data_IF_019181564292
#
_entry.id   IF_019181564292
#
_cell.length_a   1.000
_cell.length_b   1.000
_cell.length_c   1.000
_cell.angle_alpha   90.00
_cell.angle_beta   90.00
_cell.angle_gamma   90.00
#
_symmetry.space_group_name_H-M   'P 1'
#
loop_
_entity.id
_entity.type
_entity.pdbx_description
1 polymer ?
#
# COMPACT_ATOMS: atom_id res chain seq x y z
N UNK A 1 5.82 12.42 -8.54
CA UNK A 1 4.92 12.72 -7.27
C UNK A 1 4.08 11.62 -6.79
N UNK A 2 3.27 10.95 -7.52
CA UNK A 2 1.94 9.87 -7.21
C UNK A 2 2.28 9.09 -6.83
N UNK A 3 4.29 8.27 -6.22
CA UNK A 3 4.44 7.07 -5.75
C UNK A 3 4.88 8.10 -4.68
N UNK A 4 5.29 9.58 -4.58
CA UNK A 4 5.50 9.46 -3.12
C UNK A 4 3.91 9.56 -2.10
N UNK A 5 3.19 9.71 -2.75
CA UNK A 5 1.76 9.81 -1.85
C UNK A 5 0.67 8.56 -1.57
N UNK A 6 1.60 8.00 -3.07
CA UNK A 6 0.62 6.53 -2.56
C UNK A 6 1.78 5.98 -1.40
N UNK A 7 3.28 5.87 -1.08
CA UNK A 7 4.11 5.72 -0.18
C UNK A 7 3.42 6.07 0.89
N UNK A 8 3.51 7.85 1.29
CA UNK A 8 2.93 8.40 2.24
C UNK A 8 1.75 7.99 2.63
N UNK A 9 0.68 7.45 1.88
CA UNK A 9 -0.85 7.00 1.85
C UNK A 9 -1.08 5.42 2.52
N UNK A 10 0.14 4.76 2.51
CA UNK A 10 0.37 3.56 3.21
C UNK A 10 1.20 3.64 4.46
N UNK A 11 2.31 4.22 4.45
CA UNK A 11 2.86 4.37 5.76
C UNK A 11 2.48 5.35 6.97
N UNK A 12 1.43 5.95 6.31
CA UNK A 12 1.07 6.99 7.82
C UNK A 12 -0.15 6.26 8.37
N UNK A 13 -1.14 5.26 7.42
CA UNK A 13 -2.45 4.89 8.23
C UNK A 13 -1.64 3.69 9.09
N UNK A 14 -0.81 3.05 8.69
CA UNK A 14 -0.20 1.72 9.09
C UNK A 14 0.88 2.33 10.34
N UNK A 15 1.72 2.92 10.40
CA UNK A 15 2.20 4.02 11.48
C UNK A 15 1.30 3.94 12.87
N UNK A 16 0.52 4.82 12.12
CA UNK A 16 -1.28 5.52 13.24
C UNK A 16 -1.92 4.05 14.15
N UNK A 17 -1.91 2.87 12.75
CA UNK A 17 -2.47 2.30 13.52
C UNK A 17 -1.38 1.35 14.74
N UNK A 18 -0.12 1.06 14.31
CA UNK A 18 0.91 0.74 15.05
C UNK A 18 1.33 1.09 15.91
N UNK A 19 1.58 2.42 16.12
CA UNK A 19 2.36 3.37 17.15
C UNK A 19 1.48 3.62 17.83
N UNK A 20 0.28 4.16 17.83
CA UNK A 20 -0.88 4.98 18.10
C UNK A 20 -2.43 4.48 18.62
N UNK A 21 -1.80 2.73 18.18
CA UNK A 21 -3.14 1.69 18.68
C UNK A 21 -4.56 2.76 17.93
N UNK A 22 -4.86 3.31 16.65
CA UNK A 22 -5.65 3.40 16.68
C UNK A 22 -6.09 2.60 15.42
N UNK A 23 -7.54 3.23 15.41
CA UNK A 23 -8.44 1.92 14.80
C UNK A 23 -7.90 1.78 13.27
N UNK A 24 -7.86 0.93 12.80
CA UNK A 24 -7.33 1.04 10.95
C UNK A 24 -8.19 2.02 10.16
N UNK A 25 -9.38 1.85 10.29
CA UNK A 25 -10.16 2.63 9.40
C UNK A 25 -10.09 3.93 9.57
N UNK A 26 -9.93 4.70 11.01
CA UNK A 26 -9.61 5.67 11.34
C UNK A 26 -8.41 6.25 10.99
N UNK A 27 -7.76 5.78 11.16
CA UNK A 27 -5.98 6.05 10.96
C UNK A 27 -5.90 6.02 9.13
N UNK A 28 -6.97 5.38 8.10
CA UNK A 28 -6.90 5.70 6.88
C UNK A 28 -7.79 6.78 6.51
N UNK A 29 -8.96 7.21 7.37
CA UNK A 29 -9.86 8.13 6.90
C UNK A 29 -9.63 9.82 7.53
N UNK A 30 -8.99 9.52 8.35
CA UNK A 30 -8.50 11.04 9.53
C UNK A 30 -7.55 11.89 7.93
N UNK A 31 -6.18 10.93 7.89
CA UNK A 31 -5.31 11.74 6.91
C UNK A 31 -5.52 12.51 5.15
N UNK A 32 -6.42 10.75 5.06
CA UNK A 32 -6.79 10.95 3.81
C UNK A 32 -8.13 12.26 3.72
N UNK A 33 -8.96 12.66 4.84
CA UNK A 33 -10.11 13.62 4.68
C UNK A 33 -9.01 15.26 4.57
N UNK A 34 -8.15 15.13 5.93
CA UNK A 34 -7.48 16.62 5.86
C UNK A 34 -6.76 16.40 4.52
N UNK A 35 -6.13 15.86 3.94
CA UNK A 35 -5.13 16.18 2.66
C UNK A 35 -6.43 15.77 1.58
N UNK A 36 -7.43 15.75 1.10
CA UNK A 36 -8.38 15.94 0.53
C UNK A 36 -8.96 17.52 0.96
N UNK A 37 -9.19 18.30 1.72
CA UNK A 37 -9.78 19.34 2.37
C UNK A 37 -8.33 20.53 1.84
N UNK A 38 -7.44 19.90 2.24
CA UNK A 38 -6.29 20.76 2.28
C UNK A 38 -5.96 21.07 0.87
N UNK A 39 -6.94 20.20 -0.41
CA UNK A 39 -6.48 20.35 -1.54
C UNK A 39 -7.69 21.29 -2.20
N UNK A 40 -8.65 20.93 -1.57
CA UNK A 40 -9.78 21.69 -1.78
C UNK A 40 -10.00 23.02 -1.91
N UNK A 41 -8.98 23.27 -0.65
CA UNK A 41 -8.92 24.96 0.02
C UNK A 41 -8.17 25.89 -0.86
N UNK A 42 -6.89 24.97 -1.12
CA UNK A 42 -5.85 25.42 -1.88
C UNK A 42 -5.94 25.09 -3.51
N UNK A 43 -6.66 24.78 -4.27
CA UNK A 43 -6.75 24.54 -5.66
C UNK A 43 -5.63 25.22 -6.13
N UNK A 44 -4.74 26.69 -5.95
CA UNK A 44 -3.64 26.70 -6.92
C UNK A 44 -2.53 25.94 -6.70
N UNK A 45 -2.44 25.34 -5.84
CA UNK A 45 -1.03 24.30 -5.67
C UNK A 45 -0.71 23.55 -6.47
N UNK A 46 -1.25 23.04 -7.40
CA UNK A 46 -0.98 22.46 -8.40
C UNK A 46 -1.69 22.17 -9.59
N UNK A 47 -1.56 21.48 -10.60
CA UNK A 47 -2.85 21.97 -11.88
C UNK A 47 -3.60 21.14 -11.53
N UNK A 48 -4.90 21.46 -12.16
CA UNK A 48 -6.19 20.66 -12.27
C UNK A 48 -6.11 19.08 -12.03
N UNK A 49 -5.63 18.38 -13.01
CA UNK A 49 -5.20 17.14 -13.12
C UNK A 49 -4.75 16.54 -11.94
N UNK A 50 -3.38 17.03 -10.88
CA UNK A 50 -2.88 16.98 -9.73
C UNK A 50 -3.57 16.57 -8.72
N UNK A 51 -4.47 17.85 -8.28
CA UNK A 51 -5.29 18.09 -7.83
C UNK A 51 -6.63 16.74 -7.04
N UNK A 52 -7.25 16.58 -8.63
CA UNK A 52 -7.59 15.59 -8.50
C UNK A 52 -7.01 14.36 -8.40
N UNK A 53 -6.62 13.63 -8.54
CA UNK A 53 -5.38 12.01 -8.45
C UNK A 53 -4.33 12.23 -7.31
N UNK A 54 -4.28 13.25 -6.79
CA UNK A 54 -3.39 13.40 -5.21
C UNK A 54 -3.96 12.64 -4.35
N UNK A 55 -5.11 13.07 -4.09
CA UNK A 55 -6.54 12.86 -3.15
C UNK A 55 -6.89 11.46 -3.09
N UNK A 56 -6.67 11.06 -4.07
CA UNK A 56 -7.86 9.57 -4.55
C UNK A 56 -6.60 8.39 -4.43
N UNK A 57 -5.29 8.96 -5.08
CA UNK A 57 -3.99 8.12 -4.78
C UNK A 57 -3.66 7.96 -3.39
N UNK A 58 -3.62 8.89 -2.60
CA UNK A 58 -3.62 8.81 -1.35
C UNK A 58 -4.65 8.27 -0.62
N UNK A 59 -5.81 7.84 -0.87
CA UNK A 59 -6.87 7.63 0.13
C UNK A 59 -6.61 6.12 -0.51
N UNK A 60 -6.44 5.91 -1.85
CA UNK A 60 -6.41 4.59 -2.33
C UNK A 60 -5.08 3.81 -1.67
N UNK A 61 -4.15 4.48 -1.49
CA UNK A 61 -2.87 3.76 -0.91
C UNK A 61 -3.00 3.52 0.78
N UNK A 62 -3.40 4.34 1.08
CA UNK A 62 -4.15 4.40 2.70
C UNK A 62 -4.72 2.82 3.05
N UNK A 63 -5.51 2.19 1.99
CA UNK A 63 -5.64 0.59 1.93
C UNK A 63 -5.03 -0.07 2.61
N UNK A 64 -3.92 0.23 1.76
CA UNK A 64 -2.93 -0.76 2.07
C UNK A 64 -2.28 -0.85 3.50
N UNK A 65 -2.11 0.70 4.18
CA UNK A 65 -1.20 0.87 5.21
C UNK A 65 -2.73 0.44 6.35
N UNK A 66 -3.74 -0.33 6.05
CA UNK A 66 -4.43 -0.90 6.96
C UNK A 66 -3.95 -2.22 7.32
N UNK A 67 -3.36 -2.70 6.59
CA UNK A 67 -2.82 -4.37 6.59
C UNK A 67 -2.04 -4.54 7.98
N UNK A 68 -2.51 -5.57 8.61
CA UNK A 68 -1.87 -6.18 10.02
C UNK A 68 -0.69 -6.37 10.07
N UNK A 69 -0.04 -6.16 10.88
CA UNK A 69 1.41 -6.30 11.37
C UNK A 69 1.69 -7.76 11.42
N UNK A 70 0.67 -9.03 11.06
CA UNK A 70 1.01 -10.27 10.97
C UNK A 70 1.38 -10.67 10.04
N UNK A 71 0.92 -9.69 8.56
CA UNK A 71 1.33 -9.87 6.97
C UNK A 71 2.18 -9.44 6.63
N UNK A 72 2.26 -7.88 6.94
CA UNK A 72 3.31 -7.02 6.63
C UNK A 72 4.52 -6.17 7.87
N UNK A 73 5.10 -7.02 8.43
CA UNK A 73 5.48 -6.70 9.83
C UNK A 73 6.41 -5.19 9.85
N UNK A 74 7.19 -4.96 8.55
CA UNK A 74 7.71 -4.63 8.48
C UNK A 74 7.70 -3.04 7.78
N UNK A 75 7.88 -1.68 7.76
CA UNK A 75 7.24 -0.44 7.53
C UNK A 75 7.91 -0.53 5.26
N UNK A 76 9.01 -1.07 5.05
CA UNK A 76 9.51 -0.96 4.03
C UNK A 76 8.77 -2.09 2.80
N UNK A 77 8.11 -3.24 3.73
CA UNK A 77 7.15 -4.00 2.89
C UNK A 77 5.70 -3.28 2.61
N UNK A 78 5.35 -2.46 3.43
CA UNK A 78 4.22 -1.28 3.31
C UNK A 78 4.65 -0.54 2.32
N UNK A 79 5.51 0.07 2.35
CA UNK A 79 5.96 1.05 1.46
C UNK A 79 6.20 0.91 -0.20
N UNK A 80 6.55 -0.60 -0.32
CA UNK A 80 6.70 -1.47 -1.46
C UNK A 80 5.40 -1.48 -1.83
N UNK A 81 4.61 -2.00 -0.89
CA UNK A 81 2.92 -2.12 -1.61
C UNK A 81 2.09 -0.85 -2.10
N UNK A 82 2.55 0.20 -1.16
CA UNK A 82 2.00 1.50 -1.59
C UNK A 82 2.79 1.91 -2.94
N UNK A 83 4.09 1.62 -3.51
CA UNK A 83 4.88 2.17 -5.36
C UNK A 83 3.87 0.85 -5.94
N UNK A 84 3.40 -0.52 -5.35
CA UNK A 84 2.90 -1.33 -6.21
C UNK A 84 1.48 -0.85 -6.53
N UNK A 85 1.13 0.08 -5.79
CA UNK A 85 -0.71 0.36 -5.81
C UNK A 85 -0.67 1.54 -6.68
N UNK A 86 0.38 2.69 -6.38
CA UNK A 86 0.67 3.63 -7.01
C UNK A 86 0.70 2.88 -9.11
N UNK A 87 1.87 2.39 -9.04
CA UNK A 87 1.52 2.07 -10.50
C UNK A 87 0.49 1.36 -11.28
N UNK A 88 0.15 0.53 -10.26
CA UNK A 88 -1.50 -0.42 -10.37
C UNK A 88 -2.76 0.70 -11.05
N UNK A 89 -2.44 1.35 -9.97
CA UNK A 89 -3.32 3.28 -10.23
C UNK A 89 -3.63 3.45 -11.33
N UNK A 90 -2.06 3.98 -11.84
CA UNK A 90 -2.11 4.67 -13.04
C UNK A 90 -2.23 4.03 -14.31
N UNK A 91 -1.80 2.68 -14.35
CA UNK A 91 -2.22 1.69 -15.89
C UNK A 91 -3.31 1.28 -15.31
N UNK A 92 -3.99 1.39 -14.28
CA UNK A 92 -5.79 0.38 -14.32
C UNK A 92 -6.46 1.32 -14.34
N UNK A 93 -6.24 2.59 -14.19
CA UNK A 93 -7.58 3.78 -13.92
C UNK A 93 -8.61 3.38 -14.73
N UNK A 94 -8.43 3.23 -16.05
CA UNK A 94 -9.22 3.38 -16.80
C UNK A 94 -10.36 2.11 -16.73
N UNK A 95 -9.98 1.02 -16.20
CA UNK A 95 -10.73 -0.38 -15.92
C UNK A 95 -11.57 -0.37 -14.67
N UNK A 96 -10.67 0.41 -13.82
CA UNK A 96 -11.92 0.47 -12.32
C UNK A 96 -12.79 1.50 -12.32
N UNK A 97 -12.95 3.23 -13.13
CA UNK A 97 -13.89 3.98 -13.52
C UNK A 97 -15.03 3.14 -13.38
N UNK A 98 -15.61 3.56 -12.56
CA UNK A 98 -17.20 3.66 -12.37
C UNK A 98 -17.51 2.00 -11.46
N UNK A 99 -16.73 1.40 -10.88
CA UNK A 99 -16.87 0.57 -10.05
C UNK A 99 -16.60 1.03 -8.37
N UNK A 100 -17.40 0.31 -7.50
CA UNK A 100 -17.22 0.58 -6.00
C UNK A 100 -16.10 0.27 -5.01
N UNK A 101 -15.65 -1.05 -5.64
CA UNK A 101 -14.06 -1.28 -5.13
C UNK A 101 -12.62 -0.92 -6.05
N UNK A 102 -13.05 -0.29 -6.41
CA UNK A 102 -11.76 0.26 -7.67
C UNK A 102 -10.83 0.90 -6.94
N UNK A 103 -10.50 1.56 -5.79
CA UNK A 103 -9.46 1.61 -5.02
C UNK A 103 -9.36 0.12 -4.14
N UNK A 104 -10.13 -0.11 -3.87
CA UNK A 104 -9.30 -1.76 -2.55
C UNK A 104 -8.89 -3.05 -3.44
N UNK A 105 -9.55 -3.13 -4.41
CA UNK A 105 -8.23 -4.15 -5.51
C UNK A 105 -7.54 -3.54 -5.90
N UNK A 106 -6.69 -2.79 -6.51
CA UNK A 106 -5.47 -2.72 -6.43
C UNK A 106 -4.62 -2.47 -5.42
N UNK A 107 -5.45 -1.84 -3.89
CA UNK A 107 -4.56 -2.40 -2.32
C UNK A 107 -4.34 -3.61 -2.52
N UNK A 108 -5.46 -4.41 -2.38
CA UNK A 108 -5.19 -6.07 -2.36
C UNK A 108 -4.18 -6.88 -3.27
N UNK A 109 -4.40 -6.55 -4.03
CA UNK A 109 -2.85 -6.74 -5.00
C UNK A 109 -1.64 -6.41 -4.44
N UNK A 110 -1.52 -5.47 -4.44
CA UNK A 110 -0.56 -4.68 -4.15
C UNK A 110 0.15 -5.79 -2.46
N UNK A 111 -0.58 -5.40 -1.63
CA UNK A 111 -0.52 -6.61 -0.61
C UNK A 111 -0.27 -7.76 -0.92
N UNK A 112 -0.95 -8.39 -1.69
CA UNK A 112 -0.62 -10.00 -1.84
C UNK A 112 0.90 -9.75 -2.78
N UNK A 113 0.97 -9.08 -3.37
CA UNK A 113 2.49 -8.84 -4.15
C UNK A 113 3.27 -9.05 -3.61
N UNK A 114 3.44 -8.33 -2.50
CA UNK A 114 4.57 -8.28 -1.52
C UNK A 114 4.42 -9.39 -0.17
N UNK A 115 3.26 -9.84 0.06
CA UNK A 115 3.28 -11.31 0.66
C UNK A 115 3.85 -12.60 0.28
N UNK A 116 3.32 -12.50 -0.83
CA UNK A 116 3.56 -13.62 -1.62
C UNK A 116 5.61 -13.77 -2.09
N UNK A 117 5.51 -12.74 -2.54
CA UNK A 117 6.99 -13.26 -2.88
C UNK A 117 7.24 -13.55 -1.77
N UNK A 118 7.49 -12.67 -0.08
CA UNK A 118 8.32 -13.08 1.05
C UNK A 118 8.24 -14.68 1.21
N UNK A 119 6.96 -15.31 1.43
CA UNK A 119 6.78 -16.68 1.40
C UNK A 119 7.30 -17.45 0.20
N UNK A 120 7.53 -16.92 -0.69
CA UNK A 120 8.20 -17.66 -1.57
C UNK A 120 9.87 -18.09 -1.30
N UNK A 121 10.62 -16.44 -1.08
CA UNK A 121 11.48 -16.49 -0.64
C UNK A 121 11.97 -17.57 1.00
N UNK A 122 10.85 -17.35 1.65
CA UNK A 122 10.75 -18.03 3.18
C UNK A 122 11.00 -19.64 2.96
N UNK A 123 10.29 -20.04 1.54
CA UNK A 123 9.80 -21.52 0.74
C UNK A 123 11.02 -21.90 0.42
N UNK A 124 11.45 -21.29 -0.63
CA UNK A 124 12.61 -21.69 -1.28
C UNK A 124 14.27 -21.41 -0.43
N UNK A 125 13.95 -20.87 0.74
CA UNK A 125 15.54 -20.95 1.89
C UNK A 125 15.23 -22.19 2.45
N UNK A 126 13.99 -22.69 3.31
CA UNK A 126 13.49 -24.08 3.60
C UNK A 126 14.46 -25.52 2.99
N UNK A 127 13.85 -25.27 1.08
CA UNK A 127 13.76 -25.77 0.30
C UNK A 127 15.51 -26.44 0.19
N UNK A 128 16.45 -25.40 0.34
CA UNK A 128 17.63 -25.19 0.07
C UNK A 128 18.49 -25.96 1.31
N UNK A 129 17.82 -25.34 2.42
CA UNK A 129 18.64 -26.08 3.52
C UNK A 129 18.61 -27.57 3.94
N UNK A 130 16.86 -27.46 3.52
CA UNK A 130 16.64 -29.35 2.95
C UNK A 130 17.45 -30.41 2.18
N UNK A 131 17.70 -29.78 0.97
CA UNK A 131 19.06 -30.14 0.21
C UNK A 131 20.44 -30.05 0.71
N UNK A 132 20.74 -29.48 0.91
CA UNK A 132 21.98 -29.35 1.94
C UNK A 132 22.11 -30.53 3.06
N UNK A 133 20.95 -30.23 3.45
CA UNK A 133 20.89 -31.66 5.17
C UNK A 133 20.90 -32.87 4.40
N UNK A 134 20.42 -33.22 3.16
CA UNK A 134 20.28 -34.59 2.55
C UNK A 134 21.53 -34.97 1.98
N UNK A 135 22.72 -33.88 1.26
CA UNK A 135 23.87 -34.40 0.60
C UNK A 135 25.10 -34.54 1.26
N UNK A 136 24.91 -34.15 2.94
CA UNK A 136 26.05 -34.23 3.69
C UNK A 136 25.59 -35.44 4.64
N UNK A 137 24.51 -36.48 4.46
CA UNK A 137 24.85 -37.29 5.33
C UNK A 137 24.84 -38.94 4.11
N UNK A 138 25.20 -38.51 2.78
CA UNK A 138 25.95 -39.91 1.92
C UNK A 138 27.26 -39.64 1.97
#
# INVERSE_FOLDING_TARGET
MYLLFGILGAVIPYYLTRELGIEPVKASALPSLILALAFYFFPQILSESLNFHIPVVFFGASFVGMVSKKILPYYLEVAFAGIIFSMLYLNASSFFNGYGGGLGTPACISVLSIYGIKKVKTLARFISVKKNSESNND
#
